data_IF_351761358122
#
_entry.id   IF_351761358122
#
_cell.length_a   1.000
_cell.length_b   1.000
_cell.length_c   1.000
_cell.angle_alpha   90.00
_cell.angle_beta   90.00
_cell.angle_gamma   90.00
#
_symmetry.space_group_name_H-M   'P 1'
#
loop_
_entity.id
_entity.type
_entity.pdbx_description
1 polymer ?
#
# COMPACT_ATOMS: atom_id res chain seq x y z
N UNK A 1 -9.88 -10.95 3.25
CA UNK A 1 -8.92 -10.97 1.89
C UNK A 1 -8.10 -11.84 2.50
N UNK A 2 -7.34 -13.29 1.89
CA UNK A 2 -6.79 -14.07 3.11
C UNK A 2 -5.17 -12.97 3.02
N UNK A 3 -3.82 -12.66 2.75
CA UNK A 3 -3.24 -12.01 2.82
C UNK A 3 -2.89 -10.63 4.06
N UNK A 4 -4.38 -10.37 4.41
CA UNK A 4 -4.53 -9.25 5.46
C UNK A 4 -5.22 -10.32 6.70
N UNK A 5 -5.84 -11.23 6.45
CA UNK A 5 -6.53 -11.83 7.92
C UNK A 5 -4.48 -12.59 8.06
N UNK A 6 -3.48 -13.17 7.45
CA UNK A 6 -2.53 -13.34 7.65
C UNK A 6 -1.50 -12.64 8.69
N UNK A 7 -1.41 -11.45 7.72
CA UNK A 7 -0.94 -10.45 8.33
C UNK A 7 -1.25 -10.04 9.90
N UNK A 8 -2.37 -9.90 10.37
CA UNK A 8 -3.20 -9.66 11.30
C UNK A 8 -3.07 -10.73 12.39
N UNK A 9 -2.78 -12.01 12.21
CA UNK A 9 -2.78 -13.16 12.95
C UNK A 9 -1.41 -13.40 12.84
N UNK A 10 -0.23 -12.47 12.82
CA UNK A 10 0.87 -12.26 13.06
C UNK A 10 1.43 -11.58 14.28
N UNK A 11 0.57 -10.38 13.99
CA UNK A 11 0.84 -9.10 15.24
C UNK A 11 0.41 -9.35 16.34
N UNK A 12 1.59 -9.07 17.09
CA UNK A 12 1.13 -8.65 18.82
C UNK A 12 0.50 -7.30 18.72
N UNK A 13 -0.65 -7.02 18.95
CA UNK A 13 -1.75 -6.68 19.11
C UNK A 13 -1.77 -5.80 20.82
N UNK A 14 -0.97 -6.54 21.55
CA UNK A 14 -0.90 -5.96 23.05
C UNK A 14 -0.23 -5.12 23.22
N UNK A 15 -0.25 -3.63 23.07
CA UNK A 15 -0.28 -2.56 23.14
C UNK A 15 -0.74 -1.08 22.86
N UNK A 16 -0.77 -0.36 23.56
CA UNK A 16 -1.67 0.85 23.41
C UNK A 16 -1.25 2.11 22.24
N UNK A 17 -2.08 2.28 21.57
CA UNK A 17 -2.20 3.62 20.69
C UNK A 17 -1.79 4.86 21.19
N UNK A 18 -0.72 5.55 20.68
CA UNK A 18 0.00 6.27 21.82
C UNK A 18 -0.41 7.87 20.65
N UNK A 19 -0.83 7.61 19.64
CA UNK A 19 -1.01 8.74 18.79
C UNK A 19 -1.61 8.22 17.14
N UNK A 20 -2.37 8.89 16.47
CA UNK A 20 -3.02 8.82 15.17
C UNK A 20 -2.91 10.38 14.55
N UNK A 21 -2.35 10.84 13.39
CA UNK A 21 -2.48 11.69 12.45
C UNK A 21 -2.40 11.23 11.40
N UNK A 22 -3.68 12.24 10.76
CA UNK A 22 -4.15 11.87 9.16
C UNK A 22 -3.64 13.26 8.69
N UNK A 23 -2.31 13.03 7.61
CA UNK A 23 -2.04 14.85 6.81
C UNK A 23 -3.19 14.40 5.64
N UNK A 24 -2.36 15.21 4.43
CA UNK A 24 -2.66 15.06 3.30
C UNK A 24 -2.55 13.76 2.72
N UNK A 25 -1.36 13.08 2.51
CA UNK A 25 -0.90 12.54 1.53
C UNK A 25 -0.38 10.57 2.85
N UNK A 26 -0.14 11.16 4.00
CA UNK A 26 0.15 9.83 4.68
C UNK A 26 -0.82 9.94 6.00
N UNK A 27 -1.07 9.04 6.23
CA UNK A 27 -1.48 8.77 8.24
C UNK A 27 -0.63 7.84 8.62
N UNK A 28 -0.49 8.17 9.77
CA UNK A 28 0.60 7.83 10.78
C UNK A 28 -0.05 6.92 11.76
N UNK A 29 0.01 6.33 12.42
CA UNK A 29 0.23 5.60 13.70
C UNK A 29 1.33 5.24 14.91
N UNK A 30 1.13 5.70 15.93
CA UNK A 30 2.36 5.72 17.06
C UNK A 30 1.58 4.23 17.52
N UNK A 31 2.66 3.42 17.84
CA UNK A 31 2.62 2.47 19.05
C UNK A 31 3.42 2.21 19.78
N UNK A 32 4.11 1.23 19.43
CA UNK A 32 5.98 0.69 19.59
C UNK A 32 6.31 1.51 18.70
N UNK A 33 6.22 1.38 17.32
CA UNK A 33 7.10 1.97 16.16
C UNK A 33 5.75 2.64 15.56
N UNK A 34 6.19 3.86 14.49
CA UNK A 34 5.79 4.75 13.84
C UNK A 34 4.77 3.99 12.40
N UNK A 35 4.11 3.78 12.33
CA UNK A 35 3.22 3.21 10.96
C UNK A 35 3.04 4.00 10.16
N UNK A 36 2.94 4.15 8.82
CA UNK A 36 2.64 5.05 8.09
C UNK A 36 1.38 4.14 6.91
N UNK A 37 0.52 4.84 6.70
CA UNK A 37 0.04 4.16 5.00
C UNK A 37 -0.28 5.81 4.15
N UNK A 38 -0.59 5.40 3.01
CA UNK A 38 -0.86 6.53 1.99
C UNK A 38 -2.65 7.20 2.43
N UNK A 39 -2.91 8.58 2.54
CA UNK A 39 -4.16 8.64 2.68
C UNK A 39 -4.84 8.86 1.35
N UNK A 40 -4.19 8.72 0.23
CA UNK A 40 -5.21 8.89 -1.35
C UNK A 40 -5.94 10.09 -1.56
N UNK A 41 -5.57 11.05 -1.08
CA UNK A 41 -6.70 12.27 -0.91
C UNK A 41 -7.37 12.27 -2.51
N UNK A 42 -7.06 11.96 -3.70
CA UNK A 42 -7.97 12.33 -4.89
C UNK A 42 -9.11 10.73 -4.63
N UNK A 43 -8.70 9.93 -4.31
CA UNK A 43 -9.65 9.09 -4.07
C UNK A 43 -10.72 8.94 -3.02
N UNK A 44 -9.80 9.77 -1.65
CA UNK A 44 -10.77 9.55 -0.60
C UNK A 44 -11.89 10.94 -0.53
N UNK A 45 -11.60 11.85 -1.29
CA UNK A 45 -12.47 12.89 -1.25
C UNK A 45 -13.54 12.38 -2.07
N UNK A 46 -13.55 11.62 -3.42
CA UNK A 46 -14.48 11.31 -4.03
C UNK A 46 -15.85 10.14 -2.96
N UNK A 47 -14.78 9.49 -1.68
CA UNK A 47 -16.58 8.79 -1.06
C UNK A 47 -17.05 9.54 -0.07
N UNK A 48 -18.24 9.10 -0.05
CA UNK A 48 -19.12 9.89 0.91
C UNK A 48 -18.23 10.31 2.38
N UNK A 49 -19.04 11.24 2.76
CA UNK A 49 -18.60 12.03 4.44
C UNK A 49 -19.61 11.41 5.73
N UNK A 50 -19.18 11.44 6.32
CA UNK A 50 -18.04 11.63 7.75
C UNK A 50 -17.02 10.35 7.15
N UNK A 51 -15.81 10.63 6.32
CA UNK A 51 -15.18 9.53 6.00
C UNK A 51 -14.32 8.67 7.36
N UNK A 52 -14.39 8.86 8.51
CA UNK A 52 -13.87 8.25 9.36
C UNK A 52 -15.22 8.41 10.65
N UNK A 53 -15.31 7.44 11.51
CA UNK A 53 -16.67 7.22 12.62
C UNK A 53 -16.17 7.05 13.38
N UNK A 54 -16.27 8.18 14.37
CA UNK A 54 -16.00 8.30 15.90
C UNK A 54 -14.59 8.85 15.68
N UNK A 55 -14.73 9.96 15.42
CA UNK A 55 -13.44 11.19 14.91
C UNK A 55 -13.77 11.78 16.49
N UNK A 56 -12.28 11.55 16.98
CA UNK A 56 -11.96 11.52 18.51
C UNK A 56 -12.00 10.82 19.79
N UNK A 57 -12.79 9.40 19.00
CA UNK A 57 -12.34 8.59 20.18
C UNK A 57 -11.39 7.34 19.45
N UNK A 58 -10.97 7.38 18.79
CA UNK A 58 -10.46 6.40 18.10
C UNK A 58 -9.02 6.04 18.87
N UNK A 59 -8.29 6.67 19.80
CA UNK A 59 -6.99 6.38 21.05
C UNK A 59 -7.93 5.54 21.76
N UNK A 60 -9.46 5.29 21.75
CA UNK A 60 -9.85 4.39 23.00
C UNK A 60 -10.20 3.12 22.51
N UNK A 61 -9.85 2.87 20.87
CA UNK A 61 -10.15 1.36 20.29
C UNK A 61 -8.37 1.08 20.72
N UNK A 62 -8.44 -0.39 21.24
CA UNK A 62 -7.45 -1.27 21.02
C UNK A 62 -6.62 -1.36 19.74
N UNK A 63 -4.90 -1.42 19.63
CA UNK A 63 -4.44 -1.69 18.26
C UNK A 63 -4.85 -2.66 17.27
N UNK A 64 -5.86 -3.43 17.71
CA UNK A 64 -6.24 -4.60 17.13
C UNK A 64 -7.85 -3.92 16.50
N UNK A 65 -8.08 -3.08 17.40
CA UNK A 65 -9.80 -2.83 16.73
C UNK A 65 -9.39 -2.05 15.62
N UNK A 66 -8.23 -0.92 15.22
CA UNK A 66 -7.71 0.28 14.82
C UNK A 66 -7.29 -0.58 13.60
N UNK A 67 -6.10 -1.43 13.95
CA UNK A 67 -5.23 -2.42 12.58
C UNK A 67 -6.78 -3.19 11.97
N UNK A 68 -7.92 -3.57 12.24
CA UNK A 68 -9.01 -4.20 11.76
C UNK A 68 -9.73 -3.21 10.62
N UNK A 69 -9.82 -1.85 10.86
CA UNK A 69 -9.92 -0.58 9.67
C UNK A 69 -9.28 -0.52 8.55
N UNK A 70 -8.15 -1.37 8.39
CA UNK A 70 -7.96 -1.94 7.12
C UNK A 70 -8.72 -2.49 5.94
N UNK A 71 -10.02 -3.15 6.99
CA UNK A 71 -10.68 -3.86 6.05
C UNK A 71 -11.84 -2.61 5.60
N UNK A 72 -11.75 -1.73 6.09
CA UNK A 72 -13.01 -0.86 6.07
C UNK A 72 -12.67 -0.17 4.32
N UNK A 73 -14.22 -0.12 3.94
CA UNK A 73 -14.43 0.24 2.52
C UNK A 73 -14.46 1.83 2.39
N UNK A 74 -14.12 2.68 3.44
CA UNK A 74 -13.12 3.89 3.44
C UNK A 74 -12.09 4.28 3.59
N UNK A 75 -11.13 4.83 2.62
CA UNK A 75 -10.13 4.87 2.03
C UNK A 75 -9.12 5.31 2.99
N UNK A 76 -10.03 6.48 4.17
CA UNK A 76 -8.62 6.63 5.01
C UNK A 76 -9.43 5.98 6.18
N UNK A 77 -10.55 5.02 6.80
CA UNK A 77 -9.95 4.22 7.67
C UNK A 77 -9.19 3.03 7.46
N UNK A 78 -9.43 2.73 6.20
CA UNK A 78 -8.28 1.72 5.44
C UNK A 78 -6.73 2.19 6.09
N UNK A 79 -6.71 3.22 5.24
CA UNK A 79 -5.57 4.10 5.71
C UNK A 79 -5.17 3.97 7.20
N UNK A 80 -5.90 4.19 8.33
CA UNK A 80 -5.64 4.16 9.53
C UNK A 80 -5.09 2.39 10.23
N UNK A 81 -6.07 2.14 9.68
CA UNK A 81 -5.42 0.53 10.06
C UNK A 81 -4.62 -0.21 9.74
N UNK A 82 -3.94 0.48 7.89
CA UNK A 82 -2.62 -0.57 7.53
C UNK A 82 -1.90 0.62 8.25
N UNK A 83 -1.81 1.60 8.53
CA UNK A 83 -0.44 2.71 9.69
C UNK A 83 -0.54 2.13 10.99
N UNK A 84 -1.51 1.57 11.36
CA UNK A 84 -1.55 0.58 12.55
C UNK A 84 -1.20 -0.44 12.57
N UNK A 85 -1.41 -1.45 11.58
CA UNK A 85 -0.30 -2.83 11.19
C UNK A 85 1.28 -2.19 10.91
N UNK A 86 1.42 -1.63 10.52
CA UNK A 86 2.68 -1.42 9.77
C UNK A 86 3.19 -0.50 11.03
N UNK A 87 3.01 0.11 12.28
CA UNK A 87 3.36 0.52 13.42
C UNK A 87 3.46 -1.05 14.78
N UNK A 88 2.76 -1.87 14.36
CA UNK A 88 2.47 -3.26 14.50
C UNK A 88 3.53 -4.42 14.09
N UNK A 89 4.05 -4.38 13.24
CA UNK A 89 5.46 -5.15 12.72
C UNK A 89 6.62 -5.43 13.27
N UNK A 90 6.96 -5.99 13.69
CA UNK A 90 8.16 -6.51 13.88
C UNK A 90 9.55 -6.80 12.79
N UNK A 91 10.20 -5.69 12.81
CA UNK A 91 11.26 -5.91 11.91
C UNK A 91 12.45 -6.24 12.01
N UNK A 92 12.88 -7.49 11.43
CA UNK A 92 14.25 -7.80 11.77
C UNK A 92 15.19 -7.36 10.26
N UNK A 93 15.97 -6.15 11.76
CA UNK A 93 16.47 -4.98 10.73
C UNK A 93 18.18 -5.75 10.33
N UNK A 94 18.28 -6.76 10.40
CA UNK A 94 19.77 -7.94 10.44
C UNK A 94 19.16 -8.52 9.11
N UNK A 95 18.25 -9.07 8.65
CA UNK A 95 17.40 -9.89 7.36
C UNK A 95 17.32 -8.21 5.91
N UNK A 96 17.66 -7.44 6.37
CA UNK A 96 17.05 -6.07 5.56
C UNK A 96 18.16 -5.85 4.73
N UNK A 97 18.13 -5.34 3.86
CA UNK A 97 19.05 -5.29 2.92
C UNK A 97 18.63 -3.74 2.50
N UNK A 98 20.13 -2.87 2.75
CA UNK A 98 19.68 -1.38 2.46
C UNK A 98 20.19 -0.86 0.70
N UNK A 99 18.89 -0.64 0.11
CA UNK A 99 18.98 -0.65 -1.68
C UNK A 99 17.56 0.28 -1.64
N UNK A 100 17.61 0.95 -2.76
CA UNK A 100 16.31 1.31 -4.01
C UNK A 100 15.69 0.44 -4.19
N UNK A 101 14.45 0.01 -3.95
CA UNK A 101 13.45 -1.09 -5.08
C UNK A 101 13.33 -0.10 -6.23
N UNK A 102 13.09 0.67 -6.65
CA UNK A 102 13.26 1.74 -8.19
C UNK A 102 14.32 0.90 -9.05
N UNK A 103 15.87 0.73 -8.48
CA UNK A 103 16.99 0.64 -8.91
C UNK A 103 16.88 -1.08 -8.80
N UNK A 104 17.05 -1.93 -7.72
CA UNK A 104 16.55 -3.02 -7.74
C UNK A 104 15.49 -3.55 -8.87
N UNK A 105 14.19 -3.00 -9.22
CA UNK A 105 13.20 -3.29 -9.97
C UNK A 105 13.68 -2.74 -11.54
N UNK A 106 14.51 -1.69 -11.46
CA UNK A 106 15.20 -1.91 -13.12
C UNK A 106 16.18 -2.55 -13.44
N UNK A 107 17.39 -2.97 -12.18
CA UNK A 107 18.25 -3.86 -12.54
C UNK A 107 17.83 -5.40 -12.97
N UNK A 108 16.71 -5.44 -12.12
CA UNK A 108 15.88 -6.96 -12.55
C UNK A 108 15.17 -6.99 -13.65
N UNK A 109 14.72 -5.69 -14.02
CA UNK A 109 13.88 -5.83 -15.41
C UNK A 109 14.13 -5.69 -16.91
N UNK A 110 15.88 -5.44 -16.88
CA UNK A 110 16.21 -5.44 -18.06
C UNK A 110 16.27 -6.71 -19.15
N UNK A 111 15.63 -6.31 -19.98
CA UNK A 111 15.72 -7.12 -21.19
C UNK A 111 14.29 -8.15 -20.72
N UNK A 112 13.43 -7.63 -19.89
CA UNK A 112 11.95 -8.20 -19.85
C UNK A 112 10.68 -7.53 -19.54
N UNK A 113 9.53 -8.54 -19.44
CA UNK A 113 8.76 -7.80 -19.37
C UNK A 113 8.60 -7.28 -18.15
N UNK A 114 8.04 -6.07 -17.94
CA UNK A 114 7.52 -5.73 -16.53
C UNK A 114 6.41 -5.11 -16.05
N UNK A 115 5.49 -5.44 -15.08
CA UNK A 115 4.45 -5.01 -14.85
C UNK A 115 4.81 -4.03 -13.67
N UNK A 116 4.22 -2.78 -13.40
CA UNK A 116 4.16 -1.53 -12.71
C UNK A 116 2.93 -1.33 -11.87
N UNK A 117 2.30 -1.81 -11.23
CA UNK A 117 1.35 -1.34 -10.50
C UNK A 117 1.32 0.13 -9.45
N UNK A 118 0.74 1.05 -10.42
CA UNK A 118 1.13 2.90 -9.37
C UNK A 118 2.35 3.21 -10.63
N UNK A 119 2.14 4.83 -10.45
CA UNK A 119 3.20 5.30 -10.66
C UNK A 119 4.57 6.29 -9.94
N UNK A 120 5.75 5.62 -10.72
CA UNK A 120 6.84 5.94 -10.04
C UNK A 120 7.85 6.54 -10.62
N UNK A 121 8.88 7.49 -9.87
CA UNK A 121 9.44 8.47 -10.78
C UNK A 121 10.59 7.32 -11.72
N UNK A 122 10.94 6.32 -11.22
CA UNK A 122 11.77 5.24 -12.05
C UNK A 122 11.33 4.59 -13.53
N UNK A 123 10.09 4.86 -13.76
CA UNK A 123 9.52 4.74 -14.76
C UNK A 123 10.09 5.05 -16.25
N UNK A 124 10.63 6.12 -16.33
CA UNK A 124 11.54 6.70 -17.73
C UNK A 124 12.72 5.95 -17.96
N UNK A 125 13.51 5.57 -16.73
CA UNK A 125 14.34 4.81 -17.08
C UNK A 125 14.11 2.99 -17.12
N UNK A 126 12.87 2.46 -16.65
CA UNK A 126 12.75 1.02 -16.89
C UNK A 126 12.02 1.08 -18.06
N UNK A 127 11.74 1.85 -18.86
CA UNK A 127 11.08 2.14 -20.11
C UNK A 127 12.36 2.00 -21.65
N UNK A 128 13.73 2.84 -21.03
CA UNK A 128 14.60 2.29 -21.98
C UNK A 128 15.37 0.99 -21.73
N UNK A 129 15.11 0.38 -21.12
CA UNK A 129 15.97 -1.08 -20.43
C UNK A 129 15.26 -2.23 -20.56
N UNK A 130 13.52 -2.30 -20.45
CA UNK A 130 12.73 -3.34 -20.65
C UNK A 130 12.36 -3.43 -21.40
N UNK A 131 12.05 -5.09 -22.33
CA UNK A 131 11.72 -5.54 -23.13
C UNK A 131 10.12 -5.43 -23.67
N UNK A 132 9.75 -5.02 -22.17
CA UNK A 132 8.01 -4.83 -22.54
C UNK A 132 7.96 -3.94 -21.01
N UNK A 133 7.02 -2.96 -21.22
CA UNK A 133 6.77 -2.22 -19.89
C UNK A 133 5.48 -2.08 -19.66
N UNK A 134 4.68 -2.21 -18.83
CA UNK A 134 3.21 -2.03 -18.72
C UNK A 134 2.86 -1.30 -17.03
N UNK A 135 2.57 -0.11 -17.54
CA UNK A 135 2.69 0.43 -16.19
C UNK A 135 0.78 0.82 -16.00
N UNK A 136 0.21 0.19 -14.84
CA UNK A 136 -0.87 -0.03 -14.48
C UNK A 136 -1.43 0.78 -13.35
N UNK A 137 -2.44 1.87 -13.68
CA UNK A 137 -2.36 3.26 -12.69
C UNK A 137 -4.36 2.77 -12.44
N UNK A 138 -4.98 3.51 -11.17
CA UNK A 138 -6.25 3.37 -10.82
C UNK A 138 -6.75 5.01 -11.80
N UNK A 139 -5.66 5.93 -11.55
CA UNK A 139 -5.53 7.18 -12.17
C UNK A 139 -4.56 7.49 -12.72
N UNK A 140 -5.05 6.35 -14.81
CA UNK A 140 -4.24 6.45 -15.39
C UNK A 140 -3.48 8.38 -15.90
N UNK A 141 -2.27 7.97 -16.65
CA UNK A 141 -1.87 9.17 -17.68
C UNK A 141 -1.63 8.52 -19.34
N UNK A 142 -1.03 9.60 -19.76
CA UNK A 142 -0.87 8.97 -21.13
C UNK A 142 -0.07 8.33 -21.21
N UNK A 143 -0.44 7.12 -21.82
CA UNK A 143 0.78 5.95 -21.64
C UNK A 143 0.76 4.87 -20.67
N UNK A 144 -0.28 5.76 -19.96
CA UNK A 144 -0.52 4.53 -18.32
C UNK A 144 -1.57 4.00 -18.88
N UNK A 145 -1.95 2.09 -18.41
CA UNK A 145 -3.01 1.31 -18.74
C UNK A 145 -4.02 1.28 -17.25
N UNK A 146 -5.12 0.99 -17.87
CA UNK A 146 -6.34 0.87 -16.41
C UNK A 146 -6.03 -0.52 -15.99
N UNK A 147 -6.60 -0.21 -14.50
CA UNK A 147 -6.39 -1.16 -13.79
C UNK A 147 -7.65 -2.66 -14.23
N UNK A 148 -8.13 -2.45 -14.84
CA UNK A 148 -8.97 -3.69 -15.65
C UNK A 148 -7.95 -4.81 -16.52
N UNK A 149 -6.18 -3.78 -17.40
CA UNK A 149 -5.76 -4.76 -17.80
C UNK A 149 -4.95 -5.58 -16.61
N UNK A 150 -5.02 -5.32 -15.43
CA UNK A 150 -4.19 -6.16 -14.55
C UNK A 150 -3.94 -7.20 -14.44
N UNK A 151 -5.34 -8.01 -14.73
CA UNK A 151 -5.34 -9.40 -14.19
C UNK A 151 -4.64 -10.40 -15.97
N UNK A 152 -4.54 -9.09 -16.78
CA UNK A 152 -4.35 -10.23 -18.01
C UNK A 152 -2.68 -9.51 -18.27
N UNK A 153 -2.48 -8.67 -17.84
CA UNK A 153 -1.10 -8.42 -18.31
C UNK A 153 -0.02 -8.91 -16.97
N UNK A 154 -0.50 -9.06 -15.85
CA UNK A 154 0.36 -9.15 -14.89
C UNK A 154 0.61 -10.70 -14.94
N UNK A 155 -0.06 -11.49 -15.20
CA UNK A 155 0.89 -12.84 -15.46
C UNK A 155 1.71 -13.57 -16.59
N UNK A 156 2.13 -12.38 -17.42
CA UNK A 156 3.24 -11.91 -18.29
C UNK A 156 4.20 -12.04 -18.23
N UNK A 157 3.80 -10.76 -17.24
CA UNK A 157 5.26 -10.25 -16.33
C UNK A 157 6.13 -11.23 -15.94
N UNK A 158 7.73 -11.16 -15.98
CA UNK A 158 9.04 -11.58 -15.36
C UNK A 158 8.84 -11.10 -13.98
N UNK A 159 8.60 -9.53 -14.10
CA UNK A 159 9.06 -8.77 -12.83
C UNK A 159 7.95 -7.90 -12.41
N UNK A 160 7.13 -8.27 -11.44
CA UNK A 160 5.91 -7.20 -10.70
C UNK A 160 6.59 -6.40 -9.90
N UNK A 161 6.29 -4.84 -10.12
CA UNK A 161 6.29 -4.11 -9.07
C UNK A 161 4.93 -3.58 -8.69
N UNK A 162 4.68 -3.86 -6.91
CA UNK A 162 3.07 -3.35 -6.58
C UNK A 162 3.22 -2.25 -5.86
N UNK A 163 2.60 -1.21 -5.66
CA UNK A 163 2.17 -0.26 -4.92
C UNK A 163 1.92 -0.68 -3.57
N UNK A 164 1.95 -0.04 -2.48
CA UNK A 164 2.01 -0.50 -0.80
C UNK A 164 0.27 0.01 -1.08
N UNK A 165 -0.37 1.27 -1.29
CA UNK A 165 -1.21 1.93 -1.66
C UNK A 165 -2.28 -0.03 -2.54
N UNK A 166 -1.95 -0.82 -2.59
CA UNK A 166 -2.91 -1.84 -3.01
C UNK A 166 -3.54 -2.45 -1.40
N UNK A 167 -3.20 -2.36 -0.32
CA UNK A 167 -3.16 -2.47 0.71
C UNK A 167 -4.51 -2.03 0.83
N UNK A 168 -4.00 -0.82 0.76
CA UNK A 168 -5.36 0.08 1.24
C UNK A 168 -6.71 0.36 0.17
N UNK A 169 -6.94 0.01 -0.72
CA UNK A 169 -7.44 0.46 -1.84
C UNK A 169 -8.25 -0.82 -1.84
N UNK A 170 -7.71 -2.42 -1.17
CA UNK A 170 -8.07 -3.94 -1.36
C UNK A 170 -7.68 -4.26 -2.67
N UNK A 171 -6.72 -3.80 -3.83
CA UNK A 171 -6.46 -4.77 -4.94
C UNK A 171 -6.14 -5.23 -4.89
N UNK A 172 -4.87 -5.56 -3.89
CA UNK A 172 -3.34 -6.40 -3.69
C UNK A 172 -4.28 -7.90 -3.49
N UNK A 173 -5.18 -8.40 -3.54
CA UNK A 173 -5.98 -9.56 -3.21
C UNK A 173 -6.03 -10.62 -4.56
N UNK A 174 -5.97 -9.08 -5.69
CA UNK A 174 -6.45 -9.45 -7.19
C UNK A 174 -5.04 -9.12 -8.15
N UNK A 175 -4.19 -8.83 -7.74
CA UNK A 175 -2.79 -8.45 -8.16
C UNK A 175 -1.67 -9.71 -7.70
N UNK A 176 -2.07 -10.57 -6.53
CA UNK A 176 -1.31 -11.82 -6.58
C UNK A 176 -1.50 -12.90 -7.00
#
# INVERSE_FOLDING_TARGET
MKILEDLLSSLNSEVSVKDIRQGLFHTGVLTRNCGLAATLPRDALRQEQPSVKEPGYLLKKSALELAQMAYSENILEAAIGMATINSLLGIEEECCLDLNAGDLIVEKGKDKRVAIVGHFPFIPKLREIARELWVIEKNPREGDLTEAEAENLIPQADVVGITGTAFTNHTVGQLL
#
